data_IF_992734045606
#
_entry.id   IF_992734045606
#
_cell.length_a   1.000
_cell.length_b   1.000
_cell.length_c   1.000
_cell.angle_alpha   90.00
_cell.angle_beta   90.00
_cell.angle_gamma   90.00
#
_symmetry.space_group_name_H-M   'P 1'
#
loop_
_entity.id
_entity.type
_entity.pdbx_description
1 polymer ?
#
# COMPACT_ATOMS: atom_id res chain seq x y z
N UNK A 1 -15.13 5.98 -25.39
CA UNK A 1 -15.09 4.93 -24.42
C UNK A 1 -14.57 5.06 -23.04
N UNK A 2 -15.96 5.02 -21.91
CA UNK A 2 -15.89 5.86 -21.10
C UNK A 2 -14.74 4.55 -20.27
N UNK A 3 -13.36 5.16 -19.76
CA UNK A 3 -12.97 3.97 -18.99
C UNK A 3 -13.13 3.36 -17.80
N UNK A 4 -13.63 2.19 -17.79
CA UNK A 4 -14.21 1.75 -16.70
C UNK A 4 -13.45 0.86 -15.47
N UNK A 5 -11.85 1.99 -15.55
CA UNK A 5 -11.40 1.91 -14.30
C UNK A 5 -11.88 2.70 -12.69
N UNK A 6 -12.39 2.14 -11.84
CA UNK A 6 -13.06 2.73 -10.62
C UNK A 6 -11.79 3.55 -9.90
N UNK A 7 -11.72 4.47 -9.32
CA UNK A 7 -10.51 4.98 -8.56
C UNK A 7 -10.22 3.92 -7.63
N UNK A 8 -9.50 2.91 -7.92
CA UNK A 8 -8.63 2.08 -6.47
C UNK A 8 -8.21 3.02 -5.46
N UNK A 9 -8.26 2.21 -3.99
CA UNK A 9 -8.64 3.10 -2.80
C UNK A 9 -7.04 2.93 -2.37
N UNK A 10 -6.89 3.76 -1.39
CA UNK A 10 -5.86 3.95 -0.67
C UNK A 10 -5.90 3.68 0.86
N UNK A 11 -5.17 3.29 1.77
CA UNK A 11 -5.31 2.64 2.76
C UNK A 11 -4.32 3.44 3.80
N UNK A 12 -6.26 3.82 5.05
CA UNK A 12 -5.71 4.68 6.00
C UNK A 12 -6.13 3.97 7.45
N UNK A 13 -5.31 4.46 9.03
CA UNK A 13 -5.39 3.78 9.85
C UNK A 13 -6.00 5.11 11.19
N UNK A 14 -7.00 4.99 11.30
CA UNK A 14 -7.08 6.06 12.24
C UNK A 14 -6.83 5.93 14.14
N UNK A 15 -6.25 6.39 14.65
CA UNK A 15 -5.51 5.72 15.93
C UNK A 15 -6.32 6.76 16.95
N UNK A 16 -7.16 5.59 17.92
CA UNK A 16 -7.87 6.04 19.03
C UNK A 16 -7.41 5.55 20.25
N UNK A 17 -7.10 6.66 20.87
CA UNK A 17 -6.42 6.69 22.16
C UNK A 17 -7.50 5.84 23.10
N UNK A 18 -7.07 5.54 24.42
CA UNK A 18 -7.89 5.73 25.43
C UNK A 18 -8.52 6.41 26.02
N UNK A 19 -10.01 6.88 26.70
CA UNK A 19 -10.72 7.57 26.98
C UNK A 19 -9.54 8.89 27.83
N UNK A 20 -8.97 7.77 28.61
CA UNK A 20 -8.28 8.52 29.79
C UNK A 20 -6.88 8.90 29.25
N UNK A 21 -6.56 9.16 28.27
CA UNK A 21 -5.43 10.08 27.93
C UNK A 21 -5.99 11.17 27.13
N UNK A 22 -4.94 12.07 27.17
CA UNK A 22 -5.51 13.74 26.38
C UNK A 22 -4.92 13.53 25.11
N UNK A 23 -4.30 12.13 24.58
CA UNK A 23 -3.67 11.85 22.95
C UNK A 23 -4.88 12.68 22.15
N UNK A 24 -4.57 13.08 20.60
CA UNK A 24 -5.27 13.72 19.72
C UNK A 24 -5.71 12.22 19.44
N UNK A 25 -6.64 12.10 18.71
CA UNK A 25 -7.58 10.67 17.56
C UNK A 25 -6.63 11.53 16.30
N UNK A 26 -5.92 10.57 15.66
CA UNK A 26 -5.41 10.52 14.49
C UNK A 26 -5.07 9.87 13.25
N UNK A 27 -5.71 10.47 12.14
CA UNK A 27 -5.88 10.03 10.93
C UNK A 27 -5.00 10.04 9.99
N UNK A 28 -4.24 8.52 9.61
CA UNK A 28 -3.40 8.89 8.01
C UNK A 28 -3.44 8.20 7.20
N UNK A 29 -3.02 8.49 6.01
CA UNK A 29 -3.11 7.41 4.90
C UNK A 29 -1.67 6.63 4.94
N UNK A 30 -1.87 5.47 4.78
CA UNK A 30 -0.41 4.51 4.70
C UNK A 30 0.23 4.17 3.64
N UNK A 31 -0.38 3.78 2.86
CA UNK A 31 -0.31 4.03 0.98
C UNK A 31 -1.88 3.23 0.07
N UNK A 32 -0.93 2.53 -1.05
CA UNK A 32 -1.41 2.76 -2.65
C UNK A 32 -2.77 1.88 -2.04
N UNK A 33 -2.74 0.74 -0.87
CA UNK A 33 -3.74 -0.10 -1.01
C UNK A 33 -4.02 -0.79 -2.83
N UNK A 34 -5.35 -0.98 -3.04
CA UNK A 34 -5.78 -1.79 -4.39
C UNK A 34 -5.45 -0.54 -5.72
N UNK A 35 -5.08 0.99 -5.28
CA UNK A 35 -4.76 1.72 -6.29
C UNK A 35 -3.73 1.06 -7.41
N UNK A 36 -2.46 0.30 -6.93
CA UNK A 36 -1.75 0.20 -7.55
C UNK A 36 -2.22 -1.54 -8.40
N UNK A 37 -3.03 -2.07 -7.33
CA UNK A 37 -2.97 -3.44 -7.45
C UNK A 37 -4.13 -3.93 -8.90
N UNK A 38 -5.76 -2.85 -8.96
CA UNK A 38 -6.26 -3.01 -9.68
C UNK A 38 -5.81 -1.99 -11.25
N UNK A 39 -4.93 -1.20 -11.04
CA UNK A 39 -4.90 -0.50 -12.28
C UNK A 39 -3.67 -2.02 -13.05
N UNK A 40 -2.44 -3.02 -12.01
CA UNK A 40 -2.00 -3.56 -13.01
C UNK A 40 -2.78 -4.45 -13.44
N UNK A 41 -3.58 -5.37 -12.58
CA UNK A 41 -4.36 -5.82 -13.26
C UNK A 41 -5.05 -6.06 -14.19
N UNK A 42 -5.98 -4.46 -14.45
CA UNK A 42 -6.39 -3.81 -16.08
C UNK A 42 -5.74 -4.28 -16.72
N UNK A 43 -4.34 -3.73 -16.60
CA UNK A 43 -3.22 -3.76 -17.53
C UNK A 43 -3.07 -5.35 -17.94
N UNK A 44 -2.91 -6.30 -16.93
CA UNK A 44 -2.12 -7.64 -18.03
C UNK A 44 -3.77 -8.62 -17.80
N UNK A 45 -4.44 -8.80 -17.09
CA UNK A 45 -5.33 -9.62 -17.00
C UNK A 45 -6.96 -9.54 -17.73
N UNK A 46 -7.15 -7.71 -17.78
CA UNK A 46 -8.22 -7.54 -17.93
C UNK A 46 -9.03 -7.33 -16.92
N UNK A 47 -10.21 -6.37 -16.78
CA UNK A 47 -10.67 -6.77 -15.52
C UNK A 47 -10.56 -5.66 -14.77
N UNK A 48 -11.44 -5.55 -13.26
CA UNK A 48 -11.50 -4.18 -12.54
C UNK A 48 -10.22 -4.51 -11.37
N UNK A 49 -10.20 -5.62 -10.77
CA UNK A 49 -9.14 -5.89 -9.94
C UNK A 49 -9.14 -7.36 -9.91
N UNK A 50 -8.09 -8.18 -8.76
CA UNK A 50 -7.75 -9.20 -8.77
C UNK A 50 -8.70 -10.03 -7.73
N UNK A 51 -9.77 -10.42 -8.64
CA UNK A 51 -10.71 -11.25 -7.91
C UNK A 51 -9.85 -12.53 -5.86
N UNK A 52 -10.77 -11.89 -5.00
CA UNK A 52 -10.20 -12.86 -4.11
C UNK A 52 -8.11 -12.98 -3.90
N UNK A 53 -7.69 -12.26 -4.80
CA UNK A 53 -6.10 -11.89 -4.95
C UNK A 53 -5.51 -13.38 -5.55
N UNK A 54 -5.95 -14.04 -6.24
CA UNK A 54 -5.90 -15.54 -6.77
C UNK A 54 -4.77 -14.68 -7.66
N UNK A 55 -4.39 -14.17 -8.15
CA UNK A 55 -3.25 -13.72 -9.26
C UNK A 55 -2.23 -13.57 -8.56
N UNK A 56 -2.45 -12.91 -7.45
CA UNK A 56 -1.22 -11.89 -6.82
C UNK A 56 -0.62 -13.27 -5.92
N UNK A 57 -1.26 -14.20 -5.35
CA UNK A 57 -1.16 -15.57 -5.02
C UNK A 57 -0.60 -16.79 -5.84
N UNK A 58 -0.58 -16.63 -6.75
CA UNK A 58 0.02 -17.51 -7.96
C UNK A 58 0.87 -16.57 -8.32
N UNK A 59 2.12 -15.46 -8.14
CA UNK A 59 3.12 -14.80 -8.15
C UNK A 59 4.16 -15.21 -7.04
N UNK A 60 5.04 -14.43 -6.84
CA UNK A 60 6.30 -14.59 -5.92
C UNK A 60 6.65 -13.10 -5.63
N UNK A 61 6.73 -12.74 -4.41
CA UNK A 61 6.98 -11.31 -4.13
C UNK A 61 8.42 -11.33 -4.61
N UNK A 62 8.55 -10.29 -5.49
CA UNK A 62 10.13 -9.82 -5.34
C UNK A 62 10.40 -8.94 -4.58
N UNK A 63 11.46 -9.37 -3.70
CA UNK A 63 11.88 -8.25 -2.76
C UNK A 63 12.72 -7.30 -2.87
N UNK A 64 13.78 -7.59 -4.19
CA UNK A 64 14.31 -6.09 -4.42
C UNK A 64 13.51 -5.29 -5.03
N UNK A 65 12.68 -5.71 -5.32
CA UNK A 65 11.15 -4.52 -6.29
C UNK A 65 10.73 -3.97 -4.86
N UNK A 66 10.39 -5.25 -4.01
CA UNK A 66 10.23 -4.10 -3.02
C UNK A 66 10.09 -3.52 -2.33
N UNK A 67 11.96 -3.59 -1.59
CA UNK A 67 12.74 -2.63 -1.53
C UNK A 67 12.73 -1.35 -2.04
N UNK A 68 12.71 -1.31 -3.18
CA UNK A 68 12.57 0.03 -4.66
C UNK A 68 11.96 0.39 -4.36
N UNK A 69 10.49 -0.11 -4.04
CA UNK A 69 9.23 0.35 -4.13
C UNK A 69 8.85 1.11 -2.81
N UNK A 70 9.20 0.49 -1.89
CA UNK A 70 9.59 1.08 -0.01
C UNK A 70 10.21 2.58 -0.19
N UNK A 71 11.23 2.66 -1.18
CA UNK A 71 12.11 3.91 -1.11
C UNK A 71 10.97 5.23 -0.99
N UNK A 72 10.44 5.31 -1.68
CA UNK A 72 9.16 6.23 -1.80
C UNK A 72 9.52 7.24 -0.55
N UNK A 73 9.23 8.68 -0.51
CA UNK A 73 9.44 9.56 0.57
C UNK A 73 8.22 9.32 1.58
N UNK A 74 7.43 9.21 1.00
CA UNK A 74 5.72 8.96 1.12
C UNK A 74 5.64 7.87 2.96
N UNK A 75 6.47 6.91 2.40
CA UNK A 75 6.46 5.99 3.68
C UNK A 75 7.00 6.09 4.42
N UNK A 76 8.27 7.09 4.88
CA UNK A 76 8.88 7.72 5.86
C UNK A 76 8.42 8.83 6.65
N UNK A 77 7.57 9.49 6.13
CA UNK A 77 6.77 10.58 6.80
C UNK A 77 6.24 10.46 7.68
N UNK A 78 6.43 11.06 9.11
CA UNK A 78 5.31 10.94 10.05
C UNK A 78 3.71 11.27 9.92
N UNK A 79 2.91 10.63 10.82
CA UNK A 79 1.82 11.65 10.70
C UNK A 79 1.48 12.92 11.55
N UNK A 80 0.65 13.66 10.85
CA UNK A 80 -0.31 13.37 9.89
C UNK A 80 0.07 13.44 8.59
N UNK A 81 -0.45 12.43 7.55
CA UNK A 81 -0.05 12.48 6.47
C UNK A 81 -1.64 12.21 5.25
N UNK A 82 -1.54 12.43 4.05
CA UNK A 82 -2.79 11.56 2.91
C UNK A 82 -1.65 11.86 2.12
N UNK A 83 -1.86 10.93 1.07
CA UNK A 83 -1.98 10.70 0.00
C UNK A 83 -2.70 10.70 -0.87
N UNK A 84 -2.67 10.34 -2.29
CA UNK A 84 -3.60 9.77 -3.24
C UNK A 84 -2.64 9.26 -5.07
N UNK A 85 -3.21 10.20 -5.62
CA UNK A 85 -3.15 9.11 -7.38
C UNK A 85 -1.65 10.23 -7.93
N UNK A 86 -1.52 10.94 -7.28
CA UNK A 86 -0.66 12.33 -7.72
C UNK A 86 0.61 11.59 -6.89
N UNK A 87 1.08 10.82 -6.18
CA UNK A 87 1.89 10.17 -5.92
C UNK A 87 2.00 8.16 -6.77
N UNK A 88 0.90 7.84 -6.36
CA UNK A 88 0.42 6.49 -6.79
C UNK A 88 0.09 6.29 -7.97
N UNK A 89 0.94 5.83 -8.90
CA UNK A 89 0.20 5.66 -9.82
C UNK A 89 0.75 4.48 -10.96
N UNK A 90 0.26 4.27 -12.28
CA UNK A 90 1.38 3.03 -12.58
C UNK A 90 2.51 3.82 -13.09
N UNK A 91 2.68 4.91 -13.55
CA UNK A 91 3.69 5.32 -14.35
C UNK A 91 4.65 6.13 -13.59
N UNK A 92 4.53 5.97 -11.80
CA UNK A 92 5.31 5.95 -10.72
C UNK A 92 5.97 4.31 -10.72
N UNK A 93 5.21 3.44 -10.58
CA UNK A 93 5.19 1.88 -10.74
C UNK A 93 6.27 1.59 -11.79
N UNK A 94 5.91 2.23 -13.02
CA UNK A 94 6.73 1.76 -14.24
C UNK A 94 8.47 2.27 -13.94
N UNK A 95 8.43 3.52 -13.34
CA UNK A 95 10.03 3.72 -13.07
C UNK A 95 10.40 3.02 -12.36
N UNK A 96 10.08 2.02 -11.38
CA UNK A 96 10.62 0.91 -10.55
C UNK A 96 10.79 -0.20 -10.99
N UNK A 97 10.31 -0.42 -12.55
CA UNK A 97 10.43 -1.97 -13.11
C UNK A 97 11.45 -2.05 -13.98
N UNK A 98 12.10 -3.09 -14.32
CA UNK A 98 13.16 -3.43 -14.85
C UNK A 98 12.90 -3.77 -16.55
N UNK A 99 11.13 -4.10 -16.25
CA UNK A 99 10.13 -4.71 -17.65
C UNK A 99 11.14 -6.28 -17.60
N UNK A 100 11.53 -7.18 -16.30
CA UNK A 100 11.67 -8.23 -16.80
C UNK A 100 10.69 -9.41 -15.97
N UNK A 101 10.57 -8.36 -15.08
CA UNK A 101 9.66 -8.78 -13.85
C UNK A 101 8.26 -9.94 -14.76
N UNK A 102 7.63 -11.05 -14.47
CA UNK A 102 6.77 -11.44 -14.34
C UNK A 102 5.50 -11.20 -13.93
N UNK A 103 4.85 -10.49 -14.74
CA UNK A 103 3.25 -9.46 -14.52
C UNK A 103 2.58 -10.16 -12.61
N UNK A 104 2.44 -11.69 -12.73
CA UNK A 104 2.38 -12.04 -11.47
C UNK A 104 2.88 -11.71 -10.30
N UNK A 105 4.22 -11.58 -10.08
CA UNK A 105 5.51 -11.52 -9.24
C UNK A 105 5.28 -10.26 -8.85
N UNK A 106 5.39 -8.61 -9.98
CA UNK A 106 4.83 -7.65 -9.59
C UNK A 106 3.01 -7.47 -8.89
N UNK A 107 2.43 -7.96 -9.87
CA UNK A 107 0.95 -8.09 -8.39
C UNK A 107 1.20 -8.76 -7.17
N UNK A 108 1.90 -9.55 -6.94
CA UNK A 108 2.58 -10.29 -5.62
C UNK A 108 3.03 -9.29 -4.44
N UNK A 109 3.88 -8.83 -5.42
CA UNK A 109 4.63 -7.49 -4.68
C UNK A 109 3.85 -5.98 -4.34
N UNK A 110 3.22 -5.88 -5.00
CA UNK A 110 2.15 -4.90 -4.54
C UNK A 110 1.14 -5.08 -4.17
N UNK A 111 0.53 -6.23 -3.91
CA UNK A 111 -0.01 -6.98 -2.35
C UNK A 111 0.99 -6.68 -1.24
N UNK A 112 2.11 -7.07 -1.10
CA UNK A 112 2.54 -6.99 -0.22
C UNK A 112 3.26 -5.80 0.04
N UNK A 113 3.58 -4.77 -0.42
CA UNK A 113 3.57 -3.61 -0.45
C UNK A 113 2.55 -2.95 0.35
N UNK A 114 1.40 -2.87 0.07
CA UNK A 114 -0.19 -2.70 0.59
C UNK A 114 0.22 -3.29 2.60
N UNK A 115 0.46 -4.82 2.31
CA UNK A 115 0.54 -4.91 3.28
C UNK A 115 1.95 -4.53 4.51
N UNK A 116 2.71 -4.22 4.31
CA UNK A 116 4.09 -3.63 4.42
C UNK A 116 3.83 -2.38 4.99
N UNK A 117 3.20 -0.97 3.99
CA UNK A 117 2.86 -0.13 4.58
C UNK A 117 2.11 0.09 5.63
N UNK A 118 1.24 -0.62 5.57
CA UNK A 118 -0.25 -1.02 6.68
C UNK A 118 0.87 -1.34 8.43
N UNK A 119 1.40 -2.33 8.15
CA UNK A 119 2.43 -2.44 9.58
C UNK A 119 3.52 -1.44 10.52
N UNK A 120 4.15 -0.74 8.81
CA UNK A 120 4.68 0.33 8.79
C UNK A 120 3.69 1.39 9.80
N UNK A 121 2.70 2.15 9.05
CA UNK A 121 1.49 2.87 9.81
C UNK A 121 1.25 2.50 11.09
N UNK A 122 1.03 1.24 11.96
CA UNK A 122 0.68 0.61 13.01
C UNK A 122 2.24 1.11 13.33
N UNK A 123 2.87 0.82 13.43
CA UNK A 123 4.46 0.84 14.26
C UNK A 123 4.37 2.26 13.95
N UNK A 124 4.41 3.20 13.48
CA UNK A 124 4.35 4.48 13.66
C UNK A 124 3.04 5.40 14.47
N UNK A 125 2.17 4.29 14.34
CA UNK A 125 0.97 5.03 15.43
C UNK A 125 0.90 4.44 17.16
N UNK A 126 1.65 3.05 17.00
CA UNK A 126 2.42 2.64 18.26
C UNK A 126 3.46 3.12 18.97
N UNK A 127 3.93 3.56 18.73
CA UNK A 127 5.68 4.53 19.00
C UNK A 127 4.79 6.11 19.65
N UNK A 128 4.03 6.50 18.91
CA UNK A 128 3.24 8.12 18.99
C UNK A 128 2.17 7.66 20.47
N UNK A 129 1.85 6.48 20.30
CA UNK A 129 1.10 6.28 21.74
C UNK A 129 1.66 5.77 22.94
N UNK A 130 2.98 5.53 23.15
CA UNK A 130 3.99 4.57 23.69
C UNK A 130 3.27 3.23 23.97
N UNK A 131 2.86 2.46 23.06
CA UNK A 131 1.83 1.49 23.31
C UNK A 131 2.80 0.23 23.48
N UNK A 132 2.73 -0.46 24.50
CA UNK A 132 3.17 -1.92 24.28
C UNK A 132 3.74 -2.65 23.02
N UNK A 133 4.57 -3.61 23.26
CA UNK A 133 4.67 -4.36 22.17
C UNK A 133 3.70 -5.10 21.63
N UNK A 134 2.86 -5.21 20.84
CA UNK A 134 1.92 -6.47 20.10
C UNK A 134 2.67 -7.77 20.65
N UNK A 135 1.47 -8.44 21.41
CA UNK A 135 1.96 -9.73 22.30
C UNK A 135 2.20 -10.87 21.19
N UNK A 136 3.84 -11.30 21.12
CA UNK A 136 3.57 -12.64 20.06
C UNK A 136 2.90 -13.53 20.10
#
# INVERSE_FOLDING_TARGET
MADGAQPGRFANLTLLPPIESDAEIIGFDTGPANALMDGWHARHRGGRFDPDGIWAASGRVDETLLERLLTEPFFHRPPPRSTGREVFHLDWLAHHLTGREAPEDVQATLSELTATSVALGIAMARERLEAPPAAA
#
